data_IF_333210395712
#
_entry.id   IF_333210395712
#
_cell.length_a   1.000
_cell.length_b   1.000
_cell.length_c   1.000
_cell.angle_alpha   90.00
_cell.angle_beta   90.00
_cell.angle_gamma   90.00
#
_symmetry.space_group_name_H-M   'P 1'
#
loop_
_entity.id
_entity.type
_entity.pdbx_description
1 polymer ?
#
# COMPACT_ATOMS: atom_id res chain seq x y z
N UNK A 1 24.29 6.05 7.41
CA UNK A 1 25.10 4.89 8.36
C UNK A 1 24.75 4.67 9.83
N UNK A 2 23.77 3.29 9.68
CA UNK A 2 23.50 2.53 10.77
C UNK A 2 24.08 1.26 10.58
N UNK A 3 25.15 0.81 10.61
CA UNK A 3 25.12 -0.99 10.38
C UNK A 3 25.10 -1.38 11.99
N UNK A 4 23.88 -1.88 12.49
CA UNK A 4 23.10 -2.41 13.03
C UNK A 4 23.27 -3.89 12.73
N UNK A 5 24.47 -4.61 13.01
CA UNK A 5 24.11 -6.26 12.42
C UNK A 5 23.50 -6.95 12.94
N UNK A 6 21.94 -6.53 13.54
CA UNK A 6 21.39 -7.50 14.22
C UNK A 6 21.11 -8.41 12.79
N UNK A 7 20.94 -9.83 13.14
CA UNK A 7 20.59 -11.26 12.52
C UNK A 7 19.29 -10.95 11.82
N UNK A 8 19.03 -11.06 10.74
CA UNK A 8 17.86 -11.18 9.96
C UNK A 8 17.05 -12.35 10.69
N UNK A 9 15.87 -11.81 10.85
CA UNK A 9 14.60 -13.00 10.73
C UNK A 9 14.94 -14.30 10.24
N UNK A 10 14.22 -15.28 9.90
CA UNK A 10 15.00 -16.79 8.96
C UNK A 10 13.26 -15.83 8.17
N UNK A 11 12.32 -15.55 8.44
CA UNK A 11 11.39 -14.89 7.73
C UNK A 11 11.79 -13.96 6.28
N UNK A 12 13.43 -12.83 7.00
CA UNK A 12 13.51 -12.04 5.93
C UNK A 12 14.61 -12.63 5.14
N UNK A 13 15.52 -13.29 5.87
CA UNK A 13 16.28 -14.44 5.11
C UNK A 13 15.66 -14.90 3.76
N UNK A 14 14.16 -15.49 3.98
CA UNK A 14 13.86 -16.50 2.88
C UNK A 14 13.33 -15.16 2.20
N UNK A 15 12.81 -13.64 2.61
CA UNK A 15 12.00 -13.13 1.30
C UNK A 15 13.57 -12.61 0.87
N UNK A 16 14.46 -11.93 1.39
CA UNK A 16 15.95 -12.12 0.78
C UNK A 16 16.40 -12.85 0.06
N UNK A 17 15.94 -14.38 -0.05
CA UNK A 17 16.42 -15.46 -1.12
C UNK A 17 15.39 -15.28 -2.39
N UNK A 18 14.39 -15.36 -1.92
CA UNK A 18 13.33 -15.22 -3.20
C UNK A 18 13.42 -14.06 -3.89
N UNK A 19 13.61 -12.56 -3.46
CA UNK A 19 14.26 -11.59 -4.26
C UNK A 19 15.15 -11.63 -4.93
N UNK A 20 16.55 -12.17 -4.34
CA UNK A 20 17.64 -12.39 -5.19
C UNK A 20 17.32 -12.72 -6.55
N UNK A 21 17.04 -14.62 -6.12
CA UNK A 21 16.41 -15.37 -7.17
C UNK A 21 15.97 -14.54 -8.46
N UNK A 22 14.55 -14.08 -7.71
CA UNK A 22 13.74 -13.31 -8.86
C UNK A 22 14.30 -12.11 -9.76
N UNK A 23 15.05 -11.36 -9.06
CA UNK A 23 16.01 -10.60 -9.51
C UNK A 23 17.38 -10.93 -10.44
N UNK A 24 17.51 -12.14 -10.14
CA UNK A 24 18.73 -12.76 -11.24
C UNK A 24 18.20 -13.16 -12.61
N UNK A 25 17.21 -13.68 -12.65
CA UNK A 25 16.58 -14.15 -13.79
C UNK A 25 15.53 -13.33 -14.42
N UNK A 26 15.86 -11.59 -13.96
CA UNK A 26 15.39 -10.91 -14.49
C UNK A 26 16.61 -9.84 -15.07
N UNK A 27 17.84 -11.02 -14.68
CA UNK A 27 19.21 -10.06 -15.33
C UNK A 27 19.65 -8.81 -14.37
N UNK A 28 19.37 -8.71 -13.40
CA UNK A 28 19.57 -7.50 -12.20
C UNK A 28 20.61 -8.52 -11.31
N UNK A 29 21.52 -7.85 -11.22
CA UNK A 29 23.16 -8.64 -10.29
C UNK A 29 22.92 -9.06 -9.52
N UNK A 30 22.30 -7.92 -8.02
CA UNK A 30 21.59 -8.65 -6.67
C UNK A 30 23.24 -9.02 -6.04
N UNK A 31 24.27 -8.23 -5.80
CA UNK A 31 25.46 -8.45 -5.27
C UNK A 31 25.39 -8.36 -3.63
N UNK A 32 24.89 -6.88 -3.47
CA UNK A 32 24.85 -7.06 -2.24
C UNK A 32 22.92 -6.82 -1.20
N UNK A 33 23.09 -7.53 -1.14
CA UNK A 33 20.77 -7.41 -0.77
C UNK A 33 21.00 -7.13 0.15
N UNK A 34 19.95 -5.98 0.37
CA UNK A 34 19.90 -5.01 1.99
C UNK A 34 18.19 -5.45 2.54
N UNK A 35 17.78 -5.98 3.59
CA UNK A 35 16.57 -5.45 4.07
C UNK A 35 16.34 -4.24 4.22
N UNK A 36 15.42 -3.67 4.47
CA UNK A 36 15.44 -2.23 4.24
C UNK A 36 14.01 -2.10 5.34
N UNK A 37 12.96 -3.52 5.46
CA UNK A 37 11.63 -3.06 6.16
C UNK A 37 11.33 -5.23 6.44
N UNK A 38 10.60 -5.31 7.16
CA UNK A 38 10.50 -6.83 7.91
C UNK A 38 9.21 -6.28 8.79
N UNK A 39 7.87 -6.01 7.87
CA UNK A 39 6.94 -6.46 8.56
C UNK A 39 5.65 -6.97 8.59
N UNK A 40 4.81 -6.05 7.58
CA UNK A 40 4.04 -6.58 6.81
C UNK A 40 4.21 -7.27 5.02
N UNK A 41 4.97 -7.03 4.55
CA UNK A 41 6.10 -7.29 3.29
C UNK A 41 7.22 -7.12 3.91
N UNK A 42 8.44 -8.12 3.39
CA UNK A 42 9.98 -7.46 3.10
C UNK A 42 9.98 -7.05 2.35
N UNK A 43 10.72 -5.59 2.54
CA UNK A 43 11.27 -4.82 1.46
C UNK A 43 13.06 -5.08 1.40
N UNK A 44 13.31 -5.69 0.38
CA UNK A 44 14.79 -5.72 -0.06
C UNK A 44 15.33 -4.87 -1.29
N UNK A 45 16.24 -4.36 -1.12
CA UNK A 45 17.28 -3.63 -2.36
C UNK A 45 18.24 -4.79 -2.74
N UNK A 46 18.24 -4.66 -3.73
CA UNK A 46 19.10 -5.43 -4.97
C UNK A 46 20.35 -5.04 -5.23
N UNK A 47 21.12 -3.78 -4.12
CA UNK A 47 22.07 -3.52 -4.80
C UNK A 47 23.03 -4.21 -5.38
N UNK A 48 24.01 -3.39 -6.43
CA UNK A 48 24.00 -2.56 -6.22
C UNK A 48 22.92 -1.80 -7.59
N UNK A 49 21.74 -2.80 -7.55
CA UNK A 49 20.80 -2.33 -8.72
C UNK A 49 19.55 -1.39 -7.71
N UNK A 50 19.59 -0.38 -8.84
CA UNK A 50 18.45 0.62 -7.33
C UNK A 50 17.20 0.01 -7.45
N UNK A 51 16.99 -1.18 -7.13
CA UNK A 51 15.35 -1.81 -7.43
C UNK A 51 15.15 -2.60 -6.21
N UNK A 52 14.11 -2.04 -5.42
CA UNK A 52 13.44 -2.58 -3.91
C UNK A 52 12.09 -4.14 -4.28
N UNK A 53 12.74 -5.43 -3.89
CA UNK A 53 11.78 -6.28 -3.93
C UNK A 53 10.42 -6.13 -3.16
N UNK A 54 9.51 -6.16 -3.33
CA UNK A 54 8.33 -6.30 -1.89
C UNK A 54 8.43 -7.69 -2.05
N UNK A 55 8.55 -8.28 -1.32
CA UNK A 55 7.89 -9.68 -0.95
C UNK A 55 7.09 -9.98 0.46
N UNK A 56 5.82 -10.23 -0.26
CA UNK A 56 4.60 -10.41 0.24
C UNK A 56 4.93 -11.80 1.46
N UNK A 57 4.80 -11.22 3.10
CA UNK A 57 4.83 -12.57 3.76
C UNK A 57 3.63 -12.96 4.35
N UNK A 58 2.17 -11.97 4.14
CA UNK A 58 1.32 -12.60 4.97
C UNK A 58 0.12 -12.98 3.59
N UNK A 59 0.42 -13.34 2.46
CA UNK A 59 -0.37 -14.25 1.27
C UNK A 59 -1.69 -15.03 2.25
N UNK A 60 -3.06 -14.02 2.35
CA UNK A 60 -3.74 -14.82 2.81
C UNK A 60 -4.55 -15.54 1.25
N UNK A 61 -4.20 -15.10 -0.09
CA UNK A 61 -4.65 -15.48 -0.96
C UNK A 61 -3.60 -16.42 -1.90
N UNK A 62 -4.18 -17.34 -2.59
CA UNK A 62 -3.29 -17.82 -3.20
C UNK A 62 -2.37 -17.11 -4.58
N UNK A 63 -1.39 -17.14 -4.92
CA UNK A 63 -0.25 -16.47 -5.36
C UNK A 63 -0.93 -15.75 -6.72
N UNK A 64 -1.59 -16.65 -7.41
CA UNK A 64 -2.64 -16.01 -8.47
C UNK A 64 -3.26 -14.90 -8.10
N UNK A 65 -4.11 -14.84 -7.32
CA UNK A 65 -4.94 -13.67 -6.88
C UNK A 65 -3.93 -12.59 -6.45
N UNK A 66 -3.08 -13.28 -5.71
CA UNK A 66 -1.91 -12.00 -4.89
C UNK A 66 -1.42 -11.03 -6.37
N UNK A 67 -1.16 -11.90 -7.69
CA UNK A 67 -0.52 -11.24 -8.98
C UNK A 67 -1.52 -9.98 -9.47
N UNK A 68 -3.15 -10.68 -9.40
CA UNK A 68 -3.62 -9.91 -10.07
C UNK A 68 -4.07 -8.58 -9.31
N UNK A 69 -3.54 -8.51 -7.66
CA UNK A 69 -3.77 -7.59 -7.43
C UNK A 69 -2.60 -6.56 -7.60
N UNK A 70 -1.50 -7.35 -7.49
CA UNK A 70 -0.13 -7.00 -8.11
C UNK A 70 -0.43 -5.84 -9.53
N UNK A 71 -0.72 -6.28 -9.98
CA UNK A 71 -0.78 -6.29 -11.98
C UNK A 71 -1.43 -4.73 -11.49
N UNK A 72 -2.98 -4.73 -10.75
CA UNK A 72 -3.84 -3.58 -11.02
C UNK A 72 -3.27 -2.48 -10.31
N UNK A 73 -2.38 -2.65 -9.05
CA UNK A 73 -1.42 -1.59 -8.33
C UNK A 73 -0.17 -1.42 -8.97
N UNK A 74 0.50 -1.92 -10.57
CA UNK A 74 1.74 -1.65 -10.94
C UNK A 74 1.07 -0.80 -11.78
N UNK A 75 -0.27 -1.36 -12.66
CA UNK A 75 -0.92 -0.55 -13.29
C UNK A 75 -1.28 1.16 -13.64
N UNK A 76 -1.94 0.90 -12.28
CA UNK A 76 -2.35 2.21 -11.28
C UNK A 76 -0.56 3.36 -10.99
N UNK A 77 0.18 2.82 -10.46
CA UNK A 77 1.25 3.54 -9.86
C UNK A 77 2.35 3.72 -11.01
N UNK A 78 2.35 2.87 -12.01
CA UNK A 78 3.11 2.83 -13.20
C UNK A 78 2.23 4.10 -14.51
N UNK A 79 0.87 4.23 -14.05
CA UNK A 79 0.53 5.14 -14.55
C UNK A 79 0.37 6.67 -14.14
N UNK A 80 0.67 6.53 -12.94
CA UNK A 80 0.52 7.75 -12.04
C UNK A 80 2.11 8.17 -12.03
N UNK A 81 3.31 7.51 -12.61
CA UNK A 81 4.11 8.03 -12.66
C UNK A 81 5.02 8.18 -13.48
N UNK A 82 4.02 7.97 -14.65
CA UNK A 82 3.88 8.57 -16.08
C UNK A 82 3.38 9.66 -16.32
N UNK A 83 2.52 10.14 -15.39
CA UNK A 83 1.75 11.72 -15.38
C UNK A 83 2.78 12.28 -14.48
N UNK A 84 3.76 11.73 -14.23
CA UNK A 84 4.83 12.86 -13.39
C UNK A 84 4.12 12.89 -12.09
N UNK A 85 3.36 12.22 -11.35
CA UNK A 85 2.31 12.10 -10.49
C UNK A 85 4.04 12.00 -9.09
N UNK A 86 3.95 12.20 -7.75
CA UNK A 86 4.88 12.54 -6.43
C UNK A 86 4.66 10.81 -6.08
N UNK A 87 5.01 10.02 -7.19
CA UNK A 87 4.94 8.14 -6.32
C UNK A 87 5.91 7.74 -6.60
N UNK A 88 6.70 6.26 -5.61
CA UNK A 88 7.65 6.39 -5.88
C UNK A 88 7.30 4.71 -7.19
N UNK A 89 8.21 5.01 -7.81
CA UNK A 89 7.53 4.35 -9.25
C UNK A 89 7.69 2.97 -9.65
N UNK A 90 7.33 1.76 -9.84
CA UNK A 90 7.84 0.46 -10.17
C UNK A 90 8.99 0.98 -11.17
N UNK A 91 10.12 -0.16 -10.82
CA UNK A 91 11.54 -0.73 -11.49
C UNK A 91 11.18 0.21 -13.03
N UNK A 92 12.04 0.91 -13.83
CA UNK A 92 12.17 0.39 -15.27
C UNK A 92 13.44 -0.34 -15.40
N UNK A 93 13.89 -1.16 -14.77
CA UNK A 93 15.53 -1.80 -14.80
C UNK A 93 14.27 -3.62 -15.07
N UNK A 94 13.01 -3.49 -14.83
CA UNK A 94 11.97 -5.05 -15.27
C UNK A 94 10.57 -4.65 -15.81
N UNK A 95 10.61 -5.89 -16.70
CA UNK A 95 8.91 -5.91 -17.18
C UNK A 95 7.69 -5.37 -15.38
N UNK A 96 6.98 -4.17 -16.27
CA UNK A 96 5.95 -3.48 -14.73
C UNK A 96 5.10 -4.78 -14.61
N UNK A 97 5.53 -5.97 -14.64
CA UNK A 97 4.65 -7.29 -13.82
C UNK A 97 4.77 -7.87 -12.75
N UNK A 98 4.21 -8.79 -12.19
CA UNK A 98 4.66 -9.26 -11.05
C UNK A 98 5.21 -10.59 -11.04
N UNK A 99 6.32 -11.24 -10.36
CA UNK A 99 7.29 -12.26 -10.53
C UNK A 99 6.79 -13.43 -9.91
N UNK A 100 6.57 -14.41 -10.21
CA UNK A 100 6.53 -15.67 -9.04
C UNK A 100 8.13 -16.21 -8.85
N UNK A 101 8.40 -16.13 -7.63
CA UNK A 101 9.77 -16.77 -7.11
C UNK A 101 9.03 -18.34 -6.14
N UNK A 102 9.59 -19.14 -5.79
CA UNK A 102 9.46 -20.05 -4.30
C UNK A 102 7.74 -20.32 -3.90
N UNK A 103 6.91 -19.82 -5.26
CA UNK A 103 5.39 -19.57 -4.56
C UNK A 103 4.75 -18.56 -4.42
N UNK A 104 5.54 -17.49 -4.17
CA UNK A 104 5.07 -15.76 -3.66
C UNK A 104 5.62 -15.33 -5.06
N UNK A 105 4.72 -14.08 -5.01
CA UNK A 105 4.26 -13.31 -6.04
C UNK A 105 5.10 -11.90 -5.51
N UNK A 106 5.77 -11.26 -6.44
CA UNK A 106 6.62 -10.36 -6.30
C UNK A 106 6.98 -9.19 -6.86
N UNK A 107 6.98 -7.98 -6.41
CA UNK A 107 7.02 -6.81 -7.23
C UNK A 107 8.04 -6.07 -7.24
N UNK A 108 8.17 -5.17 -7.76
CA UNK A 108 9.89 -4.75 -8.39
C UNK A 108 9.92 -3.17 -8.86
N UNK A 109 10.24 -2.66 -7.35
CA UNK A 109 9.91 -0.80 -7.32
C UNK A 109 11.38 -0.03 -7.50
N UNK A 110 11.56 1.02 -7.60
CA UNK A 110 12.78 2.12 -7.44
C UNK A 110 13.11 2.07 -6.22
N UNK A 111 14.77 2.03 -6.07
CA UNK A 111 15.05 2.22 -5.02
C UNK A 111 14.80 3.87 -4.95
N UNK A 112 14.72 4.36 -3.62
CA UNK A 112 14.31 5.80 -3.21
C UNK A 112 15.25 5.91 -2.02
N UNK A 113 15.88 6.93 -1.90
CA UNK A 113 16.94 7.45 -0.83
C UNK A 113 16.01 8.73 0.49
N UNK A 114 15.59 7.99 1.25
CA UNK A 114 15.01 8.71 1.96
C UNK A 114 15.87 9.11 3.65
N UNK A 115 15.58 10.64 2.93
CA UNK A 115 15.89 12.00 3.79
C UNK A 115 15.48 12.01 5.25
N UNK A 116 14.00 12.24 5.45
CA UNK A 116 13.55 12.15 6.83
C UNK A 116 12.59 11.07 7.39
N UNK A 117 12.89 10.25 7.85
CA UNK A 117 11.86 9.30 7.92
C UNK A 117 11.01 9.32 8.82
N UNK A 118 10.15 8.65 9.14
CA UNK A 118 8.81 8.82 10.15
C UNK A 118 9.53 8.48 11.50
N UNK A 119 9.99 7.34 11.66
CA UNK A 119 10.64 6.51 12.62
C UNK A 119 11.83 7.58 13.61
N UNK A 120 12.24 8.31 12.52
CA UNK A 120 13.21 9.07 13.32
C UNK A 120 12.97 10.74 13.93
N UNK A 121 11.68 10.95 13.53
CA UNK A 121 10.54 12.03 13.48
C UNK A 121 10.08 12.05 15.21
N UNK A 122 10.53 13.16 16.15
CA UNK A 122 10.05 13.32 17.31
C UNK A 122 8.56 13.56 17.59
N UNK A 123 8.42 12.72 18.38
CA UNK A 123 6.45 13.50 18.86
C UNK A 123 6.13 13.48 18.80
N UNK A 124 6.16 15.14 19.12
CA UNK A 124 5.90 15.78 19.03
C UNK A 124 5.67 16.65 17.37
N UNK A 125 6.69 16.40 16.78
CA UNK A 125 6.22 16.63 15.34
C UNK A 125 5.43 15.70 14.36
N UNK A 126 4.86 14.66 15.09
CA UNK A 126 4.10 13.71 14.39
C UNK A 126 2.83 14.58 13.94
N UNK A 127 2.22 14.87 14.90
CA UNK A 127 0.75 15.66 13.97
C UNK A 127 0.79 17.00 12.73
N UNK A 128 1.74 17.28 13.46
CA UNK A 128 1.95 18.46 12.03
C UNK A 128 2.46 18.00 10.91
N UNK A 129 3.30 17.02 10.95
CA UNK A 129 3.88 16.62 9.91
C UNK A 129 2.50 15.35 9.09
N UNK A 130 2.22 14.79 9.78
CA UNK A 130 0.82 14.15 9.31
C UNK A 130 -0.51 15.12 8.86
N UNK A 131 -0.50 16.17 9.50
CA UNK A 131 -1.39 17.06 8.66
C UNK A 131 -0.62 18.00 7.56
N UNK A 132 0.46 18.09 7.48
CA UNK A 132 1.31 18.16 6.06
C UNK A 132 0.70 17.66 5.28
N UNK A 133 1.35 15.95 5.42
CA UNK A 133 1.39 15.11 4.68
C UNK A 133 -0.24 14.69 3.74
N UNK A 134 -1.27 14.94 4.73
CA UNK A 134 -2.67 14.62 4.49
C UNK A 134 -3.38 15.92 2.98
N UNK A 135 -2.04 17.15 3.23
CA UNK A 135 -2.79 18.13 2.69
C UNK A 135 -2.25 17.60 1.01
N UNK A 136 -1.28 17.08 0.89
CA UNK A 136 -0.03 16.72 -0.16
C UNK A 136 -1.24 15.75 -1.03
N UNK A 137 -2.12 14.92 0.19
CA UNK A 137 -3.23 13.56 -0.55
C UNK A 137 -4.37 14.56 -1.28
N UNK A 138 -4.44 15.88 -1.17
CA UNK A 138 -5.66 16.16 -2.18
C UNK A 138 -5.16 16.35 -3.79
N UNK A 139 -3.63 16.37 -3.55
CA UNK A 139 -3.20 16.36 -5.13
C UNK A 139 -3.08 15.27 -5.78
N UNK A 140 -2.74 14.07 -5.25
CA UNK A 140 -2.76 12.71 -5.52
C UNK A 140 -3.85 11.95 -5.91
N UNK A 141 -5.89 12.77 -5.18
CA UNK A 141 -6.29 12.45 -5.63
C UNK A 141 -7.19 12.79 -6.88
N UNK A 142 -6.54 14.05 -7.08
CA UNK A 142 -7.42 15.25 -8.56
C UNK A 142 -6.29 14.05 -9.48
N UNK A 143 -4.96 13.76 -8.96
CA UNK A 143 -4.55 12.80 -10.31
C UNK A 143 -5.18 11.70 -10.04
N UNK A 144 -5.08 10.89 -9.27
CA UNK A 144 -5.53 9.59 -9.26
C UNK A 144 -7.48 9.79 -10.29
N UNK A 145 -8.23 10.48 -9.82
CA UNK A 145 -9.51 10.64 -10.58
C UNK A 145 -9.39 10.66 -11.81
N UNK A 146 -8.09 10.75 -12.79
CA UNK A 146 -7.68 10.81 -14.05
C UNK A 146 -7.45 8.94 -14.18
N UNK A 147 -7.22 8.22 -13.75
CA UNK A 147 -6.71 7.03 -13.80
C UNK A 147 -8.39 6.47 -14.50
N UNK A 148 -7.33 5.57 -15.92
CA UNK A 148 -9.10 5.17 -17.10
C UNK A 148 -8.56 3.31 -16.50
N UNK A 149 -7.56 2.98 -15.76
CA UNK A 149 -8.01 1.56 -15.63
C UNK A 149 -8.89 0.97 -14.31
N UNK A 150 -9.53 -0.30 -14.23
CA UNK A 150 -10.53 -0.71 -13.52
C UNK A 150 -10.18 -0.86 -11.70
N UNK A 151 -10.57 -0.35 -10.87
CA UNK A 151 -10.54 -1.06 -9.37
C UNK A 151 -12.03 -1.14 -9.20
N UNK A 152 -11.68 -2.29 -8.24
CA UNK A 152 -12.45 -3.05 -7.26
C UNK A 152 -12.57 -1.95 -6.36
N UNK A 153 -13.94 -1.78 -5.99
CA UNK A 153 -14.56 -1.14 -5.13
C UNK A 153 -14.72 -1.40 -3.92
N UNK A 154 -14.15 -0.25 -3.05
CA UNK A 154 -13.39 -0.50 -1.50
C UNK A 154 -12.58 -2.27 -0.96
N UNK A 155 -11.92 -2.61 -2.16
CA UNK A 155 -11.40 -3.90 -1.96
C UNK A 155 -10.83 -4.08 -0.79
N UNK A 156 -10.11 -3.08 0.06
CA UNK A 156 -9.74 -3.65 1.31
C UNK A 156 -10.57 -3.86 2.18
N UNK A 157 -11.87 -3.52 1.72
CA UNK A 157 -13.13 -4.09 2.91
C UNK A 157 -13.49 -4.92 2.49
N UNK A 158 -14.01 -5.14 0.65
CA UNK A 158 -15.17 -6.08 0.34
C UNK A 158 -13.92 -6.29 -0.78
N UNK A 159 -13.61 -7.43 -0.99
CA UNK A 159 -14.35 -9.07 -0.21
C UNK A 159 -12.71 -9.15 1.19
N UNK A 160 -11.91 -8.30 1.46
CA UNK A 160 -10.59 -8.46 2.52
C UNK A 160 -11.12 -8.77 3.38
N UNK A 161 -12.14 -8.19 4.21
CA UNK A 161 -12.86 -8.61 5.54
C UNK A 161 -13.28 -10.13 5.35
N UNK A 162 -13.50 -10.48 4.53
CA UNK A 162 -14.87 -11.77 4.33
C UNK A 162 -13.26 -12.83 4.32
N UNK A 163 -11.97 -12.36 3.50
CA UNK A 163 -11.18 -13.45 3.88
C UNK A 163 -10.64 -13.54 4.23
N UNK A 164 -10.64 -13.12 5.55
CA UNK A 164 -9.89 -12.41 6.79
C UNK A 164 -10.46 -13.77 7.80
N UNK A 165 -11.84 -13.16 7.81
CA UNK A 165 -12.74 -14.17 8.21
C UNK A 165 -12.69 -15.11 8.27
N UNK A 166 -12.74 -15.68 6.95
CA UNK A 166 -12.69 -17.19 6.60
C UNK A 166 -11.32 -17.99 6.78
N UNK A 167 -10.47 -17.08 7.30
CA UNK A 167 -9.11 -17.42 8.19
C UNK A 167 -9.24 -17.78 9.28
N UNK A 168 -9.78 -16.89 10.05
CA UNK A 168 -9.72 -16.75 11.60
C UNK A 168 -10.92 -17.87 11.42
N UNK A 169 -12.16 -18.04 11.48
CA UNK A 169 -12.64 -19.14 11.61
C UNK A 169 -12.03 -20.89 11.50
N UNK A 170 -10.99 -20.82 10.37
CA UNK A 170 -10.54 -21.90 10.91
C UNK A 170 -9.12 -21.76 11.95
N UNK A 171 -8.51 -20.80 12.17
CA UNK A 171 -7.97 -20.20 13.24
C UNK A 171 -8.17 -19.21 13.71
N UNK A 172 -8.85 -19.51 14.95
CA UNK A 172 -8.97 -18.38 15.75
C UNK A 172 -8.43 -17.44 16.94
N UNK A 173 -7.36 -18.42 16.96
CA UNK A 173 -6.49 -17.88 17.92
C UNK A 173 -7.08 -17.43 19.44
N UNK A 174 -6.96 -16.23 20.12
CA UNK A 174 -8.07 -15.84 21.00
C UNK A 174 -8.96 -15.90 20.90
N UNK A 175 -9.99 -15.70 19.77
CA UNK A 175 -11.05 -15.01 19.50
C UNK A 175 -12.28 -16.61 19.73
N UNK A 176 -13.57 -15.63 20.55
CA UNK A 176 -14.68 -16.49 20.87
C UNK A 176 -15.26 -16.71 19.47
N UNK A 177 -16.37 -18.48 19.54
CA UNK A 177 -17.23 -18.11 17.71
C UNK A 177 -17.88 -17.14 18.05
N UNK A 178 -18.67 -16.59 19.24
CA UNK A 178 -19.67 -15.30 19.72
C UNK A 178 -18.62 -14.48 18.82
N UNK A 179 -17.71 -13.96 18.84
CA UNK A 179 -17.01 -12.73 18.56
C UNK A 179 -16.54 -13.10 16.78
N UNK A 180 -16.19 -14.22 16.25
CA UNK A 180 -16.46 -13.95 15.06
C UNK A 180 -18.02 -14.70 14.39
N UNK A 181 -19.06 -14.73 15.10
CA UNK A 181 -20.40 -14.40 14.55
C UNK A 181 -20.74 -13.75 14.39
N UNK A 182 -20.07 -12.58 15.46
CA UNK A 182 -20.98 -10.85 15.44
C UNK A 182 -19.62 -10.18 14.19
N UNK A 183 -18.32 -10.51 13.94
CA UNK A 183 -17.72 -9.73 13.28
C UNK A 183 -18.45 -10.50 11.61
N UNK A 184 -18.94 -11.76 11.23
CA UNK A 184 -19.50 -12.02 10.34
C UNK A 184 -20.46 -11.29 10.10
N UNK A 185 -21.69 -11.13 10.88
CA UNK A 185 -22.68 -10.21 10.78
C UNK A 185 -22.71 -8.89 10.43
N UNK A 186 -21.64 -8.40 11.07
CA UNK A 186 -21.28 -7.01 10.53
C UNK A 186 -20.67 -6.61 9.12
N UNK A 187 -19.42 -7.67 8.92
CA UNK A 187 -19.29 -7.40 8.02
C UNK A 187 -20.40 -7.81 7.06
N UNK A 188 -21.21 -8.62 6.91
CA UNK A 188 -22.29 -8.88 6.07
C UNK A 188 -23.06 -7.28 5.79
N UNK A 189 -23.20 -6.55 6.72
CA UNK A 189 -23.91 -5.37 6.79
C UNK A 189 -22.93 -4.13 5.65
N UNK A 190 -22.23 -4.45 6.17
CA UNK A 190 -21.09 -3.95 5.44
C UNK A 190 -20.86 -4.23 3.68
N UNK A 191 -20.68 -5.49 3.56
CA UNK A 191 -21.43 -6.06 1.75
C UNK A 191 -22.36 -5.03 1.54
N UNK A 192 -23.38 -5.30 2.46
CA UNK A 192 -24.47 -5.07 1.43
C UNK A 192 -24.49 -3.30 0.82
N UNK A 193 -23.73 -2.83 2.16
CA UNK A 193 -23.81 -1.00 2.22
C UNK A 193 -22.56 -0.96 0.93
N UNK A 194 -21.63 -1.56 0.77
CA UNK A 194 -20.47 -1.63 -0.33
C UNK A 194 -21.77 -1.90 -1.80
N UNK A 195 -22.42 -2.48 -1.83
CA UNK A 195 -22.88 -3.56 -3.13
C UNK A 195 -23.79 -2.46 -4.08
N UNK A 196 -24.74 -1.35 -2.64
CA UNK A 196 -25.44 -0.63 -3.17
C UNK A 196 -25.23 0.84 -2.87
N UNK A 197 -23.73 1.04 -3.33
CA UNK A 197 -22.81 2.37 -2.32
C UNK A 197 -23.65 3.96 -2.70
N UNK A 198 -24.14 4.07 -4.11
CA UNK A 198 -24.85 5.23 -4.27
C UNK A 198 -26.20 5.20 -4.09
N UNK A 199 -26.95 4.40 -2.95
CA UNK A 199 -27.86 4.15 -2.25
C UNK A 199 -27.89 4.16 -1.03
N UNK A 200 -26.50 3.84 -0.61
CA UNK A 200 -26.54 3.91 1.04
C UNK A 200 -26.19 5.35 1.17
N UNK A 201 -25.24 5.98 0.04
CA UNK A 201 -24.28 7.31 -0.19
C UNK A 201 -24.36 8.06 -1.42
N UNK A 202 -26.03 8.85 -1.51
CA UNK A 202 -25.71 9.68 -3.03
C UNK A 202 -25.32 10.26 -2.90
N UNK A 203 -24.49 11.35 -2.05
CA UNK A 203 -23.34 12.31 -1.69
C UNK A 203 -21.89 11.92 -2.54
N UNK A 204 -21.53 10.71 -2.07
CA UNK A 204 -20.57 9.85 -2.41
C UNK A 204 -19.55 10.67 -4.02
N UNK A 205 -18.80 10.08 -4.37
CA UNK A 205 -18.19 10.66 -5.54
C UNK A 205 -16.80 9.36 -5.86
N UNK A 206 -17.44 8.13 -5.83
CA UNK A 206 -16.10 6.99 -6.22
C UNK A 206 -14.98 7.42 -7.04
N UNK A 207 -14.11 7.70 -6.63
CA UNK A 207 -12.80 7.67 -7.75
C UNK A 207 -11.77 6.76 -7.71
N UNK A 208 -10.50 6.59 -8.08
CA UNK A 208 -9.62 5.82 -7.73
C UNK A 208 -8.62 6.56 -6.44
N UNK A 209 -8.77 5.91 -5.49
CA UNK A 209 -8.17 6.15 -4.55
C UNK A 209 -7.12 5.35 -3.38
N UNK A 210 -5.94 5.58 -2.87
CA UNK A 210 -4.79 5.10 -2.37
C UNK A 210 -4.96 4.18 -1.49
N UNK A 211 -6.68 4.39 -0.76
CA UNK A 211 -7.34 2.62 -0.14
C UNK A 211 -6.50 2.62 1.33
N UNK A 212 -5.35 3.05 1.87
CA UNK A 212 -4.41 3.15 2.76
C UNK A 212 -3.73 4.53 3.29
N UNK A 213 -4.89 4.75 3.81
CA UNK A 213 -4.82 6.24 4.52
C UNK A 213 -3.18 7.10 4.10
N UNK A 214 -3.03 7.60 2.80
CA UNK A 214 -1.53 8.03 2.29
C UNK A 214 -0.75 8.91 2.97
N UNK A 215 -1.09 9.46 3.94
CA UNK A 215 -0.26 10.28 4.77
C UNK A 215 0.84 9.19 5.23
N UNK A 216 0.03 8.18 5.95
CA UNK A 216 1.47 7.56 6.72
C UNK A 216 2.42 6.74 5.22
N UNK A 217 2.07 6.63 4.00
CA UNK A 217 2.65 6.01 3.19
C UNK A 217 3.49 7.19 2.25
N UNK A 218 4.05 7.76 3.30
CA UNK A 218 4.60 9.12 2.29
C UNK A 218 6.30 8.76 2.39
N UNK A 219 7.56 8.92 1.77
CA UNK A 219 9.07 8.76 2.12
C UNK A 219 9.01 10.40 1.39
N UNK A 220 10.13 11.19 2.32
CA UNK A 220 10.72 12.32 1.99
C UNK A 220 11.71 11.94 1.25
N UNK A 221 12.02 12.43 0.36
CA UNK A 221 13.57 12.81 -0.38
C UNK A 221 13.99 13.80 -0.85
N UNK A 222 15.32 14.03 -0.90
CA UNK A 222 16.03 15.03 -1.82
C UNK A 222 14.90 15.65 -2.23
N UNK A 223 14.38 15.17 -3.38
CA UNK A 223 13.47 15.70 -4.50
C UNK A 223 12.20 16.05 -3.93
N UNK A 224 11.74 15.73 -2.99
CA UNK A 224 10.36 16.24 -2.69
C UNK A 224 9.43 15.31 -1.66
N UNK A 225 8.32 15.15 -1.55
CA UNK A 225 7.54 13.99 -1.27
C UNK A 225 7.31 12.75 -2.31
N UNK A 226 7.35 11.37 -1.96
CA UNK A 226 6.83 10.02 -2.97
C UNK A 226 5.76 9.69 -1.76
N UNK A 227 4.38 9.42 -2.49
CA UNK A 227 3.71 8.58 -2.01
C UNK A 227 3.89 7.14 -2.21
N UNK A 228 3.64 5.77 -1.46
CA UNK A 228 3.92 4.60 -1.85
C UNK A 228 2.79 3.81 -1.39
N UNK A 229 3.18 2.04 -1.78
CA UNK A 229 2.46 1.41 -1.27
C UNK A 229 1.04 1.42 -1.19
N UNK A 230 1.08 1.40 -2.74
CA UNK A 230 -0.93 1.25 -3.48
C UNK A 230 -0.90 0.46 -3.19
N UNK A 231 -0.96 -0.91 -2.34
CA UNK A 231 -1.61 -1.92 -2.81
C UNK A 231 -3.18 -2.58 -2.32
N UNK A 232 -3.46 -1.45 -1.24
CA UNK A 232 -4.90 -0.99 -1.15
C UNK A 232 -5.67 -0.59 -2.45
N UNK A 233 -5.32 0.15 -3.06
CA UNK A 233 -5.57 1.54 -4.36
C UNK A 233 -6.67 0.59 -4.63
N UNK A 234 -8.01 1.63 -4.36
CA UNK A 234 -9.21 0.71 -4.99
C UNK A 234 -10.25 2.35 -5.55
N UNK A 235 -11.57 1.56 -5.88
CA UNK A 235 -12.21 2.84 -6.09
C UNK A 235 -13.27 3.15 -4.77
N UNK A 236 -13.24 4.40 -4.53
CA UNK A 236 -14.24 4.43 -3.37
C UNK A 236 -14.03 6.17 -3.14
N UNK A 237 -14.89 7.10 -2.22
CA UNK A 237 -15.07 7.88 -1.83
C UNK A 237 -13.62 8.93 -1.51
N UNK A 238 -13.29 10.05 -1.58
CA UNK A 238 -12.30 10.28 -1.02
C UNK A 238 -11.35 10.51 0.24
N UNK A 239 -13.21 10.73 0.72
CA UNK A 239 -12.92 10.45 2.84
C UNK A 239 -12.71 8.89 2.79
N UNK A 240 -12.29 8.07 2.40
CA UNK A 240 -11.53 7.08 2.71
C UNK A 240 -10.29 6.95 3.30
N UNK A 241 -10.14 7.63 2.23
CA UNK A 241 -8.63 7.93 2.82
C UNK A 241 -8.10 8.85 4.08
N UNK A 242 -9.11 10.09 4.18
CA UNK A 242 -9.44 10.63 5.29
C UNK A 242 -9.85 9.72 6.56
N UNK A 243 -9.84 8.85 6.49
CA UNK A 243 -11.22 8.32 7.48
C UNK A 243 -9.90 8.13 8.50
N UNK A 244 -10.20 8.67 10.22
CA UNK A 244 -9.60 8.70 11.18
C UNK A 244 -8.46 9.82 11.31
N UNK A 245 -8.73 10.87 9.79
CA UNK A 245 -7.59 12.15 9.95
C UNK A 245 -8.22 12.84 11.22
N UNK A 246 -7.69 13.73 11.95
CA UNK A 246 -8.00 14.74 12.87
C UNK A 246 -8.31 16.14 11.57
N UNK A 247 -8.95 16.94 12.64
CA UNK A 247 -9.77 17.57 11.92
C UNK A 247 -8.80 18.59 11.24
N UNK A 248 -7.49 19.00 11.91
CA UNK A 248 -6.85 19.92 11.06
C UNK A 248 -5.95 19.40 9.95
N UNK A 249 -6.44 17.83 10.09
CA UNK A 249 -6.15 17.29 8.77
C UNK A 249 -6.44 17.24 7.54
N UNK A 250 -7.89 17.30 8.10
CA UNK A 250 -9.32 16.98 7.19
C UNK A 250 -9.09 18.48 6.31
N UNK A 251 -8.82 20.12 7.42
CA UNK A 251 -8.79 21.18 6.80
C UNK A 251 -7.68 21.37 5.92
N UNK A 252 -6.96 20.90 6.21
CA UNK A 252 -5.53 20.59 5.17
C UNK A 252 -5.66 20.34 3.93
N UNK A 253 -6.32 18.97 3.82
CA UNK A 253 -6.60 18.46 2.43
C UNK A 253 -7.70 19.26 1.45
N UNK A 254 -8.44 19.74 2.43
CA UNK A 254 -10.14 20.78 1.85
C UNK A 254 -9.06 21.81 1.14
N UNK A 255 -8.31 22.80 2.03
CA UNK A 255 -7.40 23.94 1.65
C UNK A 255 -6.97 23.80 0.47
N UNK A 256 -6.05 22.40 0.23
CA UNK A 256 -5.23 21.98 -0.58
C UNK A 256 -6.23 21.59 -2.14
N UNK A 257 -6.81 20.63 -1.59
CA UNK A 257 -7.96 20.78 -2.73
C UNK A 257 -9.40 21.46 -3.49
N UNK A 258 -9.65 22.52 -2.17
CA UNK A 258 -10.49 23.74 -2.91
C UNK A 258 -11.97 23.55 -2.43
N UNK A 259 -12.07 22.58 -1.14
CA UNK A 259 -13.22 21.98 -1.65
C UNK A 259 -13.80 21.49 -0.33
N UNK A 260 -14.91 21.32 0.68
CA UNK A 260 -14.81 20.50 1.78
C UNK A 260 -14.97 19.49 1.24
N UNK A 261 -14.52 18.18 2.23
CA UNK A 261 -15.21 16.60 2.18
C UNK A 261 -16.28 16.79 2.85
N UNK A 262 -17.07 15.28 2.73
CA UNK A 262 -18.47 15.16 3.17
C UNK A 262 -17.73 14.60 4.86
#
# INVERSE_FOLDING_TARGET
MADSGQALSERAEQAMRLAVSAGRKLGLRAHEPRVLHDVFNVLVHLAPDPVVVRVPILALAPATEQAERQRRELALVGWLADQGAPVVPPSPLVPREPMESGGTSLTFWQYVDERDPIAAAPPDALEERFVEQTGWVAELHRIMAGYPGELPVLAPLVPGTAQSLAVLGKRPGILTTADLDRAERENAVVEALVRDLPRAFPGARPQAVHGDSPPYNVLLTAGGHLFSDFEDATLGPVEWDLAGAGPRAVEAYERAGGGPVD
#
